data_IF_451582678482
#
_entry.id   IF_451582678482
#
_cell.length_a   1.000
_cell.length_b   1.000
_cell.length_c   1.000
_cell.angle_alpha   90.00
_cell.angle_beta   90.00
_cell.angle_gamma   90.00
#
_symmetry.space_group_name_H-M   'P 1'
#
loop_
_entity.id
_entity.type
_entity.pdbx_description
1 polymer ?
#
# COMPACT_ATOMS: atom_id res chain seq x y z
N UNK A 1 10.68 -60.53 -33.76
CA UNK A 1 10.87 -59.19 -33.63
C UNK A 1 10.81 -58.26 -35.10
N UNK A 2 9.12 -58.78 -35.69
CA UNK A 2 8.83 -58.43 -37.09
C UNK A 2 7.44 -57.60 -36.81
N UNK A 3 6.60 -56.70 -36.68
CA UNK A 3 6.98 -55.41 -37.56
C UNK A 3 6.84 -55.75 -39.15
N UNK A 4 5.24 -56.38 -39.24
CA UNK A 4 4.78 -56.25 -41.10
C UNK A 4 3.42 -56.13 -40.17
N UNK A 5 2.57 -55.00 -40.45
CA UNK A 5 1.24 -54.57 -39.97
C UNK A 5 1.00 -54.11 -41.23
N UNK A 6 0.48 -54.94 -42.20
CA UNK A 6 -0.49 -54.46 -43.44
C UNK A 6 -1.25 -52.96 -43.57
N UNK A 7 -0.85 -52.59 -44.64
CA UNK A 7 -1.58 -50.89 -44.25
C UNK A 7 -3.20 -51.19 -44.00
N UNK A 8 -3.99 -52.21 -44.51
CA UNK A 8 -5.02 -52.08 -44.05
C UNK A 8 -5.52 -52.70 -42.66
N UNK A 9 -4.58 -53.25 -42.10
CA UNK A 9 -4.78 -53.30 -40.30
C UNK A 9 -4.45 -52.24 -39.63
N UNK A 10 -3.68 -51.18 -39.87
CA UNK A 10 -2.88 -49.96 -39.30
C UNK A 10 -4.69 -49.03 -39.59
N UNK A 11 -4.63 -49.03 -40.62
CA UNK A 11 -5.84 -48.24 -41.13
C UNK A 11 -7.39 -48.31 -40.00
N UNK A 12 -7.60 -49.67 -40.04
CA UNK A 12 -8.67 -50.39 -38.78
C UNK A 12 -8.74 -50.10 -37.82
N UNK A 13 -7.05 -50.66 -37.38
CA UNK A 13 -6.72 -49.48 -35.87
C UNK A 13 -6.91 -48.26 -35.16
N UNK A 14 -6.95 -47.20 -36.21
CA UNK A 14 -6.92 -46.11 -36.27
C UNK A 14 -8.51 -45.87 -36.28
N UNK A 15 -8.99 -46.42 -37.17
CA UNK A 15 -10.58 -45.93 -37.22
C UNK A 15 -11.00 -46.13 -35.82
N UNK A 16 -10.51 -47.78 -35.36
CA UNK A 16 -11.04 -48.11 -33.81
C UNK A 16 -10.54 -47.24 -32.95
N UNK A 17 -9.76 -46.69 -32.65
CA UNK A 17 -8.91 -46.03 -31.95
C UNK A 17 -10.15 -44.67 -31.61
N UNK A 18 -10.18 -44.31 -32.80
CA UNK A 18 -11.08 -42.89 -32.95
C UNK A 18 -12.52 -42.80 -32.65
N UNK A 19 -12.87 -44.35 -33.19
CA UNK A 19 -14.04 -44.10 -32.95
C UNK A 19 -14.56 -44.76 -31.00
N UNK A 20 -13.25 -45.45 -30.29
CA UNK A 20 -13.71 -45.38 -28.75
C UNK A 20 -13.01 -44.20 -28.27
N UNK A 21 -12.47 -43.51 -28.52
CA UNK A 21 -11.89 -42.28 -27.66
C UNK A 21 -11.66 -40.80 -28.68
N UNK A 22 -12.35 -40.63 -29.63
CA UNK A 22 -12.36 -39.48 -30.69
C UNK A 22 -13.54 -38.54 -29.63
N UNK A 23 -14.59 -38.80 -28.92
CA UNK A 23 -15.30 -37.79 -27.89
C UNK A 23 -14.25 -37.03 -27.18
N UNK A 24 -13.48 -38.15 -26.31
CA UNK A 24 -13.10 -37.92 -24.76
C UNK A 24 -11.51 -36.75 -25.50
N UNK A 25 -11.12 -37.00 -27.13
CA UNK A 25 -10.11 -36.18 -27.07
C UNK A 25 -10.55 -34.96 -27.97
N UNK A 26 -11.89 -34.77 -28.33
CA UNK A 26 -12.51 -33.78 -28.66
C UNK A 26 -12.45 -32.64 -27.29
N UNK A 27 -13.07 -33.42 -26.56
CA UNK A 27 -14.03 -32.47 -25.49
C UNK A 27 -12.72 -32.58 -24.68
N UNK A 28 -11.78 -32.87 -24.59
CA UNK A 28 -10.42 -32.74 -24.10
C UNK A 28 -9.79 -31.31 -24.97
N UNK A 29 -10.04 -31.35 -25.44
CA UNK A 29 -9.02 -30.72 -27.24
C UNK A 29 -10.12 -28.86 -26.32
N UNK A 30 -11.13 -29.24 -26.48
CA UNK A 30 -12.46 -28.11 -26.49
C UNK A 30 -12.21 -27.15 -25.04
N UNK A 31 -11.99 -28.29 -24.07
CA UNK A 31 -11.53 -27.32 -22.60
C UNK A 31 -10.30 -26.95 -22.60
N UNK A 32 -9.15 -27.73 -23.04
CA UNK A 32 -8.01 -27.34 -23.01
C UNK A 32 -7.66 -25.89 -23.97
N UNK A 33 -7.98 -25.73 -25.16
CA UNK A 33 -8.25 -24.55 -25.81
C UNK A 33 -8.96 -23.02 -25.51
N UNK A 34 -10.53 -23.65 -24.99
CA UNK A 34 -11.37 -22.90 -24.12
C UNK A 34 -10.11 -22.40 -22.54
N UNK A 35 -9.63 -22.98 -21.88
CA UNK A 35 -9.19 -22.89 -20.40
C UNK A 35 -8.16 -21.85 -21.18
N UNK A 36 -7.44 -22.34 -22.22
CA UNK A 36 -6.27 -21.34 -22.80
C UNK A 36 -6.38 -20.24 -23.13
N UNK A 37 -7.72 -20.05 -24.24
CA UNK A 37 -7.95 -18.82 -24.41
C UNK A 37 -8.69 -17.62 -23.78
N UNK A 38 -9.00 -18.07 -22.34
CA UNK A 38 -9.79 -17.50 -21.58
C UNK A 38 -8.85 -17.13 -20.59
N UNK A 39 -7.91 -17.99 -20.11
CA UNK A 39 -6.76 -17.35 -19.66
C UNK A 39 -5.95 -16.30 -19.85
N UNK A 40 -5.36 -16.58 -21.59
CA UNK A 40 -5.35 -15.38 -22.05
C UNK A 40 -5.61 -14.17 -22.22
N UNK A 41 -7.25 -14.21 -22.77
CA UNK A 41 -8.04 -12.81 -22.47
C UNK A 41 -8.11 -12.25 -21.41
N UNK A 42 -8.02 -13.19 -19.96
CA UNK A 42 -8.21 -12.83 -18.93
C UNK A 42 -6.65 -11.67 -18.54
N UNK A 43 -5.33 -12.20 -18.87
CA UNK A 43 -4.11 -11.53 -18.34
C UNK A 43 -3.96 -10.38 -19.71
N UNK A 44 -4.11 -10.69 -20.91
CA UNK A 44 -4.50 -9.33 -21.61
C UNK A 44 -5.31 -8.35 -20.81
N UNK A 45 -6.13 -8.35 -20.60
CA UNK A 45 -7.26 -7.31 -19.96
C UNK A 45 -6.83 -7.13 -18.96
N UNK A 46 -6.18 -7.39 -18.35
CA UNK A 46 -5.54 -6.86 -16.88
C UNK A 46 -4.33 -6.28 -17.33
N UNK A 47 -3.02 -6.33 -18.26
CA UNK A 47 -1.87 -5.82 -18.93
C UNK A 47 -2.60 -4.65 -19.32
N UNK A 48 -3.81 -4.27 -19.74
CA UNK A 48 -4.36 -3.25 -20.40
C UNK A 48 -5.01 -1.99 -19.32
N UNK A 49 -5.30 -3.29 -18.78
CA UNK A 49 -6.19 -1.87 -17.50
C UNK A 49 -4.59 -1.71 -16.58
N UNK A 50 -4.17 -2.21 -16.27
CA UNK A 50 -2.38 -1.90 -15.50
C UNK A 50 -1.95 -0.67 -16.61
N UNK A 51 -2.01 -0.77 -17.70
CA UNK A 51 -1.16 0.05 -18.93
C UNK A 51 -2.21 0.97 -18.69
N UNK A 52 -3.35 1.26 -18.67
CA UNK A 52 -4.46 2.85 -18.78
C UNK A 52 -4.17 3.03 -17.10
N UNK A 53 -4.01 2.44 -16.29
CA UNK A 53 -3.89 3.24 -14.95
C UNK A 53 -2.97 3.69 -14.81
N UNK A 54 -1.58 2.98 -15.09
CA UNK A 54 -0.31 3.26 -14.91
C UNK A 54 0.00 5.43 -15.83
N UNK A 55 -1.06 5.17 -16.66
CA UNK A 55 -1.51 6.19 -17.60
C UNK A 55 -2.22 7.23 -17.00
N UNK A 56 -3.07 7.32 -16.13
CA UNK A 56 -3.97 8.04 -15.95
C UNK A 56 -3.45 8.14 -14.10
N UNK A 57 -2.56 7.66 -14.02
CA UNK A 57 -1.68 8.20 -12.51
C UNK A 57 -0.58 9.02 -13.21
N UNK A 58 0.00 8.60 -13.69
CA UNK A 58 1.02 9.60 -14.24
C UNK A 58 0.40 11.03 -14.46
N UNK A 59 -0.84 11.04 -15.09
CA UNK A 59 -1.58 12.68 -15.58
C UNK A 59 -1.66 12.92 -13.83
N UNK A 60 -2.03 12.37 -13.02
CA UNK A 60 -2.51 12.79 -11.13
C UNK A 60 -1.17 13.36 -10.54
N UNK A 61 -0.36 12.59 -11.21
CA UNK A 61 1.22 13.10 -10.55
C UNK A 61 1.64 14.48 -11.43
N UNK A 62 1.69 14.19 -12.42
CA UNK A 62 1.89 15.69 -13.27
C UNK A 62 1.48 17.00 -12.98
N UNK A 63 -0.31 16.27 -12.94
CA UNK A 63 -0.81 17.86 -11.99
C UNK A 63 -0.57 18.46 -10.38
N UNK A 64 -0.02 17.50 -9.93
CA UNK A 64 0.02 17.86 -8.32
C UNK A 64 1.60 18.21 -8.23
N UNK A 65 2.41 17.94 -8.99
CA UNK A 65 3.61 18.23 -9.27
C UNK A 65 3.75 19.87 -9.68
N UNK A 66 2.52 19.81 -10.42
CA UNK A 66 2.22 21.46 -10.86
C UNK A 66 2.12 22.33 -9.94
N UNK A 67 1.50 21.64 -8.70
CA UNK A 67 1.00 22.77 -7.76
C UNK A 67 -0.98 22.77 -8.19
N UNK A 68 -0.98 21.82 -8.79
CA UNK A 68 -2.93 21.73 -9.03
C UNK A 68 -3.03 20.86 -8.09
N UNK A 69 -4.57 21.39 -7.52
CA UNK A 69 -5.18 20.47 -6.62
C UNK A 69 -5.98 19.55 -7.33
N UNK A 70 -5.76 18.33 -7.24
CA UNK A 70 -6.69 17.07 -7.86
C UNK A 70 -7.87 17.44 -6.46
N UNK A 71 -8.91 17.06 -6.63
CA UNK A 71 -10.57 16.69 -6.28
C UNK A 71 -10.50 15.39 -5.35
N UNK A 72 -11.20 15.35 -4.34
CA UNK A 72 -10.87 13.92 -3.81
C UNK A 72 -12.20 13.50 -4.63
N UNK A 73 -12.63 13.93 -5.46
CA UNK A 73 -14.04 13.26 -6.34
C UNK A 73 -13.11 12.65 -6.99
N UNK A 74 -12.17 12.88 -7.90
CA UNK A 74 -11.12 12.88 -8.94
C UNK A 74 -10.24 11.74 -8.88
N UNK A 75 -9.79 11.53 -7.56
CA UNK A 75 -9.30 11.10 -7.16
C UNK A 75 -9.84 8.94 -6.73
N UNK A 76 -11.13 9.83 -5.90
CA UNK A 76 -12.01 8.16 -5.64
C UNK A 76 -12.27 7.96 -6.70
N UNK A 77 -12.61 8.65 -8.02
CA UNK A 77 -12.66 7.78 -9.31
C UNK A 77 -11.94 7.01 -9.42
N UNK A 78 -10.98 7.64 -9.93
CA UNK A 78 -9.87 6.83 -10.47
C UNK A 78 -9.42 5.69 -9.19
N UNK A 79 -9.57 5.61 -8.04
CA UNK A 79 -9.14 4.62 -7.24
C UNK A 79 -10.57 3.88 -7.21
N UNK A 80 -11.32 3.67 -7.65
CA UNK A 80 -12.44 3.17 -7.67
C UNK A 80 -12.36 1.72 -8.97
N UNK A 81 -12.27 2.86 -10.36
CA UNK A 81 -11.85 2.46 -12.08
C UNK A 81 -10.92 1.62 -11.47
N UNK A 82 -9.54 1.58 -10.93
CA UNK A 82 -8.23 1.10 -11.05
C UNK A 82 -8.15 0.09 -9.67
N UNK A 83 -9.12 -0.45 -8.89
CA UNK A 83 -9.22 -0.56 -7.50
C UNK A 83 -8.21 -2.28 -7.52
N UNK A 84 -8.10 -2.78 -8.83
CA UNK A 84 -6.93 -3.97 -9.22
C UNK A 84 -5.47 -4.20 -8.87
N UNK A 85 -5.47 -2.53 -9.41
CA UNK A 85 -3.66 -2.19 -9.75
C UNK A 85 -2.83 -1.51 -8.55
N UNK A 86 -2.03 -1.83 -8.70
CA UNK A 86 -0.53 -1.11 -7.46
C UNK A 86 -1.41 0.83 -7.36
N UNK A 87 -1.70 1.09 -8.71
CA UNK A 87 -1.92 2.54 -8.58
C UNK A 87 -2.79 3.38 -7.91
N UNK A 88 -3.68 2.37 -7.23
CA UNK A 88 -4.89 2.55 -6.83
C UNK A 88 -4.51 3.14 -5.46
N UNK A 89 -3.46 2.22 -4.72
CA UNK A 89 -3.05 2.50 -3.04
C UNK A 89 -2.47 4.10 -3.49
N UNK A 90 -1.31 3.98 -4.38
CA UNK A 90 -0.53 5.12 -4.72
C UNK A 90 -1.27 6.23 -4.46
N UNK A 91 -2.48 6.03 -5.23
CA UNK A 91 -3.68 7.19 -5.61
C UNK A 91 -4.48 8.11 -4.22
N UNK A 92 -4.70 7.11 -3.67
CA UNK A 92 -5.30 6.97 -2.35
C UNK A 92 -4.03 7.60 -1.45
N UNK A 93 -2.91 7.34 -1.40
CA UNK A 93 -1.94 8.39 -0.67
C UNK A 93 -1.46 9.82 -1.25
N UNK A 94 -2.07 10.37 -2.29
CA UNK A 94 -2.00 11.60 -2.98
C UNK A 94 -3.12 12.04 -2.50
N UNK A 95 -4.62 11.45 -2.48
CA UNK A 95 -5.52 12.06 -1.49
C UNK A 95 -5.75 12.09 -0.07
N UNK A 96 -4.64 11.47 0.45
CA UNK A 96 -4.60 11.61 2.14
C UNK A 96 -3.73 13.18 1.89
N UNK A 97 -2.94 13.21 1.23
CA UNK A 97 -2.13 14.47 1.36
C UNK A 97 -3.06 15.84 0.66
N UNK A 98 -3.83 15.36 -0.24
CA UNK A 98 -4.42 17.13 -0.89
C UNK A 98 -5.59 17.12 0.50
N UNK A 99 -5.90 15.92 0.91
CA UNK A 99 -7.17 16.05 2.29
C UNK A 99 -6.21 16.89 3.94
N UNK A 100 -5.35 16.42 3.97
CA UNK A 100 -4.53 17.07 4.85
C UNK A 100 -3.85 18.57 4.57
N UNK A 101 -3.64 18.96 3.03
CA UNK A 101 -3.31 20.22 2.66
C UNK A 101 -5.10 20.96 2.68
N UNK A 102 -5.95 20.66 2.74
CA UNK A 102 -7.20 21.40 3.00
C UNK A 102 -7.73 21.55 4.39
N UNK A 103 -7.03 20.72 5.70
CA UNK A 103 -7.31 20.33 6.66
C UNK A 103 -8.26 19.68 6.98
N UNK A 104 -9.22 18.20 6.09
CA UNK A 104 -9.87 17.37 6.26
C UNK A 104 -9.23 16.17 6.85
N UNK A 105 -9.24 16.64 7.80
CA UNK A 105 -8.23 14.98 8.15
C UNK A 105 -9.29 13.78 8.68
N UNK A 106 -10.10 14.04 8.52
CA UNK A 106 -11.07 13.03 9.22
C UNK A 106 -11.20 12.18 7.59
N UNK A 107 -10.87 12.66 6.39
CA UNK A 107 -11.40 12.36 4.82
C UNK A 107 -9.86 11.56 4.92
N UNK A 108 -8.72 12.54 5.49
CA UNK A 108 -6.97 12.06 5.08
C UNK A 108 -7.06 10.57 5.41
N UNK A 109 -7.76 10.44 6.79
CA UNK A 109 -7.69 9.35 7.78
C UNK A 109 -8.55 7.93 6.76
N UNK A 110 -9.03 8.38 6.13
CA UNK A 110 -10.38 7.21 5.52
C UNK A 110 -9.39 6.66 4.48
N UNK A 111 -8.92 7.91 2.74
CA UNK A 111 -8.08 7.66 2.41
C UNK A 111 -6.81 6.86 2.71
N UNK A 112 -6.13 6.96 3.72
CA UNK A 112 -5.23 6.39 4.15
C UNK A 112 -5.15 5.09 4.75
N UNK A 113 -6.67 4.42 5.29
CA UNK A 113 -6.97 3.37 5.48
C UNK A 113 -7.46 2.73 3.96
N UNK A 114 -7.63 3.46 2.84
CA UNK A 114 -7.98 2.85 1.25
C UNK A 114 -6.59 2.23 1.37
N UNK A 115 -5.97 3.24 1.40
CA UNK A 115 -4.54 3.15 0.52
C UNK A 115 -3.50 1.73 1.49
N UNK A 116 -3.99 1.68 2.62
CA UNK A 116 -3.33 0.34 3.29
C UNK A 116 -3.89 -0.62 3.28
N UNK A 117 -5.41 -0.88 2.54
CA UNK A 117 -6.23 -2.02 2.20
C UNK A 117 -5.72 -2.55 0.66
N UNK A 118 -5.80 -1.44 -0.09
CA UNK A 118 -5.68 -1.59 -1.31
C UNK A 118 -3.88 -1.86 -1.96
N UNK A 119 -3.25 -1.74 -0.62
CA UNK A 119 -1.49 -1.78 -1.09
C UNK A 119 -1.19 -3.27 -1.70
N UNK A 120 -0.83 -3.40 -2.78
CA UNK A 120 0.25 -4.38 -2.73
C UNK A 120 1.15 -4.96 -2.64
N UNK A 121 2.25 -4.56 -1.54
CA UNK A 121 3.36 -4.46 -1.24
C UNK A 121 3.30 -4.11 0.60
N UNK A 122 3.88 -4.53 1.50
CA UNK A 122 4.61 -4.09 3.02
C UNK A 122 4.86 -2.97 2.71
N UNK A 123 5.82 -2.68 2.00
CA UNK A 123 6.36 -1.05 1.89
C UNK A 123 5.40 -0.14 1.87
N UNK A 124 4.41 -0.06 1.06
CA UNK A 124 3.17 0.87 0.54
C UNK A 124 2.33 0.95 2.20
N UNK A 125 1.82 -0.21 2.06
CA UNK A 125 1.28 -0.03 3.24
C UNK A 125 1.60 0.02 4.69
N UNK A 126 3.00 0.07 5.14
CA UNK A 126 3.81 0.48 6.37
C UNK A 126 3.78 2.01 5.99
N UNK A 127 4.26 2.23 4.99
CA UNK A 127 4.12 4.03 4.54
C UNK A 127 2.88 4.79 4.83
N UNK A 128 1.76 4.06 4.67
CA UNK A 128 0.41 4.37 4.84
C UNK A 128 0.44 4.55 6.57
N UNK A 129 0.28 3.52 7.25
CA UNK A 129 0.34 3.34 8.10
C UNK A 129 1.07 4.52 9.34
N UNK A 130 2.37 4.86 8.73
CA UNK A 130 3.30 6.05 9.43
C UNK A 130 2.45 6.75 9.36
N UNK A 131 2.03 7.30 8.07
CA UNK A 131 1.18 8.87 7.67
C UNK A 131 -0.36 9.11 8.24
N UNK A 132 -1.13 7.71 8.57
CA UNK A 132 -2.23 7.32 8.99
C UNK A 132 -1.71 7.83 10.98
N UNK A 133 -1.06 7.44 10.71
CA UNK A 133 -0.40 7.69 12.99
C UNK A 133 -0.58 9.14 13.16
N UNK A 134 0.08 10.15 11.90
CA UNK A 134 0.15 11.31 12.02
C UNK A 134 -1.11 11.85 12.24
N UNK A 135 -1.84 11.69 10.96
CA UNK A 135 -3.31 11.76 10.24
C UNK A 135 -4.00 11.47 12.16
N UNK A 136 -3.61 10.53 12.95
CA UNK A 136 -4.63 10.61 13.87
C UNK A 136 -4.21 11.08 15.19
N UNK A 137 -2.95 11.43 15.32
CA UNK A 137 -2.14 12.17 16.27
C UNK A 137 -2.68 13.95 16.06
N UNK A 138 -2.63 14.00 14.99
CA UNK A 138 -3.22 15.05 14.65
C UNK A 138 -4.87 15.57 15.20
N UNK A 139 -5.51 14.64 15.04
CA UNK A 139 -7.12 14.40 15.68
C UNK A 139 -6.82 13.75 16.97
N UNK A 140 -5.97 13.90 17.83
CA UNK A 140 -5.55 13.96 19.17
C UNK A 140 -6.35 12.46 19.53
N UNK A 141 -6.04 12.03 18.60
CA UNK A 141 -6.20 10.20 18.81
C UNK A 141 -4.99 9.15 19.03
N UNK A 142 -4.06 9.82 20.16
CA UNK A 142 -3.12 9.05 20.53
C UNK A 142 -2.79 7.96 20.79
N UNK A 143 -3.63 7.12 21.52
CA UNK A 143 -3.52 5.60 21.83
C UNK A 143 -3.96 4.50 20.31
N UNK A 144 -5.04 5.38 19.10
CA UNK A 144 -4.96 4.73 18.12
C UNK A 144 -3.77 5.22 17.02
N UNK A 145 -3.22 5.77 17.16
CA UNK A 145 -2.01 6.53 16.53
C UNK A 145 -0.57 5.43 16.98
N UNK A 146 -0.63 5.07 17.85
CA UNK A 146 0.38 4.70 19.00
C UNK A 146 0.41 2.91 18.38
N UNK A 147 -0.86 2.20 18.23
CA UNK A 147 -1.67 1.26 17.89
C UNK A 147 -0.85 0.96 16.60
N UNK A 148 -1.29 1.67 15.48
CA UNK A 148 -1.10 2.06 13.93
C UNK A 148 0.53 2.30 14.00
N UNK A 149 1.45 2.80 14.55
CA UNK A 149 2.54 2.15 14.47
C UNK A 149 2.95 1.17 14.51
N UNK A 150 2.63 0.58 15.52
CA UNK A 150 2.98 -0.79 16.42
C UNK A 150 2.40 -1.81 15.15
N UNK A 151 1.83 -1.57 14.09
CA UNK A 151 1.04 -2.32 13.17
C UNK A 151 2.26 -2.48 12.12
N UNK A 152 3.41 -2.09 12.20
CA UNK A 152 4.27 -1.49 11.18
C UNK A 152 5.34 -2.57 10.82
N UNK A 153 5.20 -3.22 10.49
CA UNK A 153 6.25 -4.52 9.83
C UNK A 153 8.02 -4.29 9.42
N UNK A 154 7.61 -3.60 8.59
CA UNK A 154 9.05 -3.55 8.15
C UNK A 154 10.07 -2.35 9.25
N UNK A 155 11.00 -3.33 9.21
CA UNK A 155 12.32 -2.76 10.01
C UNK A 155 12.77 -1.62 9.67
N UNK A 156 12.99 -1.21 8.25
CA UNK A 156 13.65 0.05 7.34
C UNK A 156 12.69 1.08 8.10
N UNK A 157 11.15 0.83 8.49
CA UNK A 157 10.87 2.50 9.22
C UNK A 157 10.74 2.16 10.27
N UNK A 158 11.85 1.45 10.98
CA UNK A 158 12.25 1.74 13.15
C UNK A 158 11.94 3.24 13.12
N UNK A 159 13.09 3.77 12.67
CA UNK A 159 13.98 4.82 12.69
C UNK A 159 12.22 6.04 12.67
N UNK A 160 11.39 6.09 11.87
CA UNK A 160 9.89 6.92 11.48
C UNK A 160 9.24 6.54 13.21
N UNK A 161 8.96 5.17 12.86
CA UNK A 161 7.99 4.69 14.12
C UNK A 161 8.39 5.24 15.55
N UNK A 162 10.02 5.44 15.62
CA UNK A 162 10.63 6.02 16.81
C UNK A 162 10.42 7.52 16.91
N UNK A 163 10.61 8.09 15.88
CA UNK A 163 10.17 9.56 15.83
C UNK A 163 8.85 9.67 15.56
N UNK A 164 7.69 9.58 15.39
CA UNK A 164 6.43 9.57 15.31
C UNK A 164 6.32 9.38 16.70
N UNK A 165 6.14 8.40 16.98
CA UNK A 165 6.21 7.83 18.84
C UNK A 165 6.48 9.25 19.52
N UNK A 166 7.40 9.81 19.72
CA UNK A 166 8.00 10.89 20.10
C UNK A 166 7.21 11.99 20.01
N UNK A 167 6.97 12.10 18.95
CA UNK A 167 6.13 13.12 18.48
C UNK A 167 4.81 13.48 19.35
N UNK A 168 4.06 12.21 19.02
CA UNK A 168 3.09 12.12 20.16
C UNK A 168 3.19 12.24 21.38
N UNK A 169 3.99 11.12 22.01
CA UNK A 169 3.81 11.49 23.28
C UNK A 169 4.88 13.04 23.75
N UNK A 170 5.28 14.42 23.18
CA UNK A 170 5.60 15.59 23.41
C UNK A 170 3.91 15.71 23.23
N UNK A 171 3.21 15.74 22.12
CA UNK A 171 1.78 16.30 21.96
C UNK A 171 1.08 16.18 23.28
N UNK A 172 0.91 14.41 24.13
CA UNK A 172 0.92 14.44 25.31
C UNK A 172 1.12 15.24 26.20
N UNK A 173 2.60 15.79 26.37
CA UNK A 173 3.35 16.47 27.03
C UNK A 173 3.58 15.32 28.13
N UNK A 174 3.81 13.91 27.57
CA UNK A 174 4.60 12.75 28.31
C UNK A 174 6.31 12.83 27.49
N UNK A 175 6.66 13.79 28.30
CA UNK A 175 8.27 14.25 28.27
C UNK A 175 9.08 12.92 28.52
N UNK A 176 9.29 12.40 29.10
CA UNK A 176 9.64 10.61 29.15
C UNK A 176 9.83 9.85 28.63
N UNK A 177 8.82 9.72 27.46
CA UNK A 177 8.59 8.57 26.71
C UNK A 177 8.71 9.36 25.53
N UNK A 178 8.65 10.64 25.05
CA UNK A 178 8.98 10.90 24.23
C UNK A 178 10.29 11.09 24.07
N UNK A 179 11.64 11.27 25.22
CA UNK A 179 12.59 11.47 25.83
C UNK A 179 12.93 10.11 24.87
N UNK A 180 12.63 8.62 25.22
CA UNK A 180 13.30 7.22 24.97
C UNK A 180 12.61 7.22 23.65
N UNK A 181 11.44 7.69 23.14
CA UNK A 181 11.65 7.43 21.72
C UNK A 181 12.46 7.82 20.71
N UNK A 182 12.62 9.41 21.21
CA UNK A 182 13.89 10.36 20.19
C UNK A 182 14.84 9.92 20.34
N UNK A 183 15.92 9.17 21.53
CA UNK A 183 16.83 8.41 21.73
C UNK A 183 17.19 7.30 21.59
N UNK A 184 16.00 6.62 20.89
CA UNK A 184 15.85 5.24 20.52
C UNK A 184 16.00 5.32 18.62
N UNK A 185 15.88 6.51 18.15
CA UNK A 185 16.34 6.75 16.98
C UNK A 185 18.18 7.26 16.69
N UNK A 186 18.42 7.94 17.58
CA UNK A 186 19.61 8.82 17.65
C UNK A 186 20.49 7.09 18.09
N UNK A 187 20.03 6.01 18.53
CA UNK A 187 20.60 5.16 18.98
C UNK A 187 20.87 4.43 17.22
N UNK A 188 20.05 4.70 16.77
CA UNK A 188 20.18 3.51 15.48
C UNK A 188 20.98 4.38 14.42
N UNK A 189 20.55 5.79 14.23
CA UNK A 189 21.05 6.53 13.80
C UNK A 189 21.70 8.19 14.11
N UNK A 190 23.02 8.33 14.57
CA UNK A 190 23.51 9.25 15.18
C UNK A 190 23.31 10.83 14.57
N UNK A 191 23.51 10.61 13.56
CA UNK A 191 23.51 11.74 12.28
C UNK A 191 22.30 12.30 12.34
N UNK A 192 20.95 11.56 12.73
CA UNK A 192 19.38 12.37 12.26
C UNK A 192 19.15 13.59 13.43
N UNK A 193 19.73 14.86 12.26
CA UNK A 193 19.57 15.86 13.07
C UNK A 193 18.45 16.75 13.10
N UNK A 194 17.19 16.13 12.60
CA UNK A 194 15.92 16.37 13.30
C UNK A 194 15.53 16.20 14.09
N UNK A 195 15.86 14.96 14.38
CA UNK A 195 15.16 14.43 15.97
C UNK A 195 16.47 14.58 16.94
N UNK A 196 17.62 15.09 16.56
CA UNK A 196 18.33 15.64 17.68
C UNK A 196 17.82 17.28 18.17
N UNK A 197 17.40 18.09 17.02
CA UNK A 197 16.79 19.13 17.53
C UNK A 197 15.63 18.96 18.11
N UNK A 198 14.55 17.86 17.39
CA UNK A 198 13.50 17.94 18.63
C UNK A 198 13.95 17.06 20.06
N UNK A 199 14.92 16.44 20.08
CA UNK A 199 15.11 15.85 21.60
C UNK A 199 15.76 17.37 22.04
N UNK A 200 16.26 18.02 21.57
CA UNK A 200 16.64 19.69 22.15
C UNK A 200 15.89 20.23 22.70
N UNK A 201 14.95 20.40 21.89
CA UNK A 201 13.37 21.06 22.17
C UNK A 201 12.97 20.73 23.47
N UNK A 202 12.92 19.38 23.41
CA UNK A 202 11.97 18.64 24.61
C UNK A 202 12.43 19.11 25.43
N UNK A 203 13.77 19.00 25.71
CA UNK A 203 14.66 19.85 27.28
C UNK A 203 13.85 20.71 27.92
N UNK A 204 13.66 22.08 26.74
CA UNK A 204 13.29 23.20 26.97
C UNK A 204 11.90 22.96 27.30
N UNK A 205 10.86 22.19 26.51
CA UNK A 205 9.49 22.22 26.79
C UNK A 205 9.10 22.02 27.89
N UNK A 206 10.04 20.85 28.98
CA UNK A 206 9.59 19.91 29.74
C UNK A 206 9.85 21.34 30.83
N UNK A 207 10.33 22.01 30.99
CA UNK A 207 10.74 23.39 31.70
C UNK A 207 9.59 24.27 32.33
N UNK A 208 9.23 24.95 30.63
CA UNK A 208 7.91 25.84 30.98
C UNK A 208 6.61 25.10 31.72
N UNK A 209 6.96 24.12 31.53
CA UNK A 209 5.44 23.43 32.08
C UNK A 209 5.40 23.45 33.52
N UNK A 210 6.77 22.91 34.04
CA UNK A 210 7.20 23.20 35.65
C UNK A 210 7.14 24.48 36.12
N UNK A 211 7.35 25.56 35.81
CA UNK A 211 7.27 27.07 36.25
C UNK A 211 6.06 27.48 36.11
N UNK A 212 5.25 27.03 35.18
CA UNK A 212 3.62 27.33 35.12
C UNK A 212 2.94 26.51 36.20
N UNK A 213 3.45 25.61 36.56
CA UNK A 213 2.48 24.48 37.94
C UNK A 213 2.94 25.24 39.14
N UNK A 214 4.07 26.13 39.16
CA UNK A 214 4.43 27.12 40.14
C UNK A 214 4.18 28.31 40.56
N UNK A 215 3.43 28.85 39.87
CA UNK A 215 2.40 29.99 39.58
C UNK A 215 1.35 30.42 40.42
N UNK A 216 0.15 28.88 40.68
CA UNK A 216 -0.39 28.60 40.91
C UNK A 216 -1.37 27.98 42.37
#
# INVERSE_FOLDING_TARGET
MERYETEEQQVEAIKAFWKTNGTAIILGAVIGLGGLWGWRYYNDAQLENKAQASFAYNKIVESVSAGETQTNTQLQSFISEHNGTGYAALAALIAAQQLVISDDLEAAQASLQDAINLAKSDAISDLAKLRLARVQAAREQFSVALTTLDSVINTSFKDQVEEIKGDIYLAQKDFDSAKIAYANVLTNNENNRDVAIKMSNLAYAATQVVGDSSED
#
